data_IF_967416136967
#
_entry.id   IF_967416136967
#
_cell.length_a   1.000
_cell.length_b   1.000
_cell.length_c   1.000
_cell.angle_alpha   90.00
_cell.angle_beta   90.00
_cell.angle_gamma   90.00
#
_symmetry.space_group_name_H-M   'P 1'
#
loop_
_entity.id
_entity.type
_entity.pdbx_description
1 polymer ?
#
# COMPACT_ATOMS: atom_id res chain seq x y z
N UNK A 1 -19.20 -8.28 5.62
CA UNK A 1 -17.93 -7.33 4.71
C UNK A 1 -18.17 -7.10 3.73
N UNK A 2 -18.73 -5.87 3.15
CA UNK A 2 -18.31 -5.24 1.57
C UNK A 2 -17.06 -5.46 0.99
N UNK A 3 -16.17 -4.98 1.58
CA UNK A 3 -14.96 -4.85 1.10
C UNK A 3 -14.80 -6.36 0.80
N UNK A 4 -13.86 -6.51 -0.33
CA UNK A 4 -12.96 -7.85 -0.58
C UNK A 4 -11.93 -7.70 -0.39
N UNK A 5 -11.75 -8.23 0.76
CA UNK A 5 -10.35 -8.79 1.58
C UNK A 5 -9.54 -10.12 1.09
N UNK A 6 -8.76 -10.57 1.00
CA UNK A 6 -7.85 -11.41 0.37
C UNK A 6 -6.99 -11.74 1.89
N UNK A 7 -7.13 -13.09 1.92
CA UNK A 7 -6.96 -14.09 3.24
C UNK A 7 -5.40 -14.19 2.99
N UNK A 8 -5.05 -13.95 1.86
CA UNK A 8 -3.53 -14.79 1.24
C UNK A 8 -2.95 -14.62 -0.04
N UNK A 9 -1.94 -15.21 0.00
CA UNK A 9 -1.32 -15.40 -1.42
C UNK A 9 -0.42 -16.29 -1.20
N UNK A 10 -0.32 -16.98 -2.38
CA UNK A 10 1.37 -18.31 -2.59
C UNK A 10 2.67 -17.74 -2.10
N UNK A 11 3.24 -16.71 -1.92
CA UNK A 11 4.55 -15.97 -2.13
C UNK A 11 4.37 -15.63 -0.41
N UNK A 12 3.39 -15.25 0.53
CA UNK A 12 3.27 -14.55 1.53
C UNK A 12 2.49 -15.52 2.83
N UNK A 13 1.68 -16.36 2.48
CA UNK A 13 1.07 -17.00 2.87
C UNK A 13 -0.09 -16.50 3.60
N UNK A 14 -0.76 -17.08 4.45
CA UNK A 14 -2.27 -16.38 4.98
C UNK A 14 -1.99 -15.18 5.29
N UNK A 15 -1.59 -13.85 4.66
CA UNK A 15 -1.56 -12.71 5.33
C UNK A 15 -2.37 -11.58 4.60
N UNK A 16 -3.31 -11.22 5.69
CA UNK A 16 -4.64 -10.57 4.86
C UNK A 16 -4.09 -9.57 4.28
N UNK A 17 -4.69 -9.35 2.70
CA UNK A 17 -4.66 -7.59 2.06
C UNK A 17 -6.01 -7.03 1.65
N UNK A 18 -6.01 -5.99 1.78
CA UNK A 18 -6.78 -5.27 0.78
C UNK A 18 -5.88 -4.43 -0.54
N UNK A 19 -6.64 -4.36 -1.75
CA UNK A 19 -5.90 -4.02 -3.30
C UNK A 19 -7.20 -3.15 -4.01
N UNK A 20 -6.39 -2.37 -4.74
CA UNK A 20 -7.17 -1.16 -5.66
C UNK A 20 -6.79 -1.48 -7.03
N UNK A 21 -7.28 -0.95 -7.68
CA UNK A 21 -6.76 -1.41 -9.26
C UNK A 21 -5.65 -0.77 -9.77
N UNK A 22 -4.80 -1.96 -10.30
CA UNK A 22 -3.83 -1.21 -10.75
C UNK A 22 -3.28 -0.24 -12.37
N UNK A 23 -3.07 0.75 -11.98
CA UNK A 23 -2.98 1.52 -13.19
C UNK A 23 -4.15 2.90 -12.66
N UNK A 24 -5.18 2.73 -11.91
CA UNK A 24 -5.68 3.38 -11.59
C UNK A 24 -5.43 4.31 -10.46
N UNK A 25 -5.33 3.76 -9.62
CA UNK A 25 -4.59 4.43 -8.50
C UNK A 25 -3.24 4.77 -8.04
N UNK A 26 -2.35 4.31 -9.14
CA UNK A 26 -1.26 4.77 -9.35
C UNK A 26 -0.87 5.66 -9.91
N UNK A 27 0.42 5.81 -10.05
CA UNK A 27 0.74 7.15 -10.33
C UNK A 27 1.10 6.87 -11.92
N UNK A 28 0.70 8.20 -12.88
CA UNK A 28 0.32 7.60 -14.34
C UNK A 28 1.53 8.18 -14.94
N UNK A 29 2.83 8.97 -14.54
CA UNK A 29 4.11 9.31 -14.77
C UNK A 29 5.43 8.29 -15.24
N UNK A 30 5.15 7.15 -14.05
CA UNK A 30 5.89 6.01 -13.54
C UNK A 30 6.02 4.92 -15.33
N UNK A 31 7.10 4.18 -15.90
CA UNK A 31 7.02 3.87 -16.75
C UNK A 31 7.00 2.30 -16.45
N UNK A 32 6.59 1.94 -15.39
CA UNK A 32 6.33 0.62 -14.34
C UNK A 32 4.75 0.44 -15.61
N UNK A 33 4.16 1.53 -15.74
CA UNK A 33 2.54 1.22 -16.40
C UNK A 33 2.56 0.37 -18.19
N UNK A 34 3.63 0.51 -18.08
CA UNK A 34 4.02 0.33 -19.94
C UNK A 34 4.37 -1.74 -19.55
N UNK A 35 4.71 -2.76 -18.50
CA UNK A 35 5.30 -3.23 -18.33
C UNK A 35 4.93 -3.79 -16.76
N UNK A 36 3.60 -3.42 -16.59
CA UNK A 36 2.88 -3.68 -14.67
C UNK A 36 2.48 -5.21 -14.92
N UNK A 37 3.23 -5.63 -13.99
CA UNK A 37 2.73 -6.92 -13.38
C UNK A 37 1.17 -7.43 -12.86
N UNK A 38 0.68 -6.45 -12.23
CA UNK A 38 -0.43 -5.97 -11.88
C UNK A 38 -1.66 -6.09 -12.30
N UNK A 39 -1.24 -4.81 -13.71
CA UNK A 39 -2.44 -5.01 -14.84
C UNK A 39 -2.57 -6.37 -15.59
N UNK A 40 -1.36 -7.27 -15.36
CA UNK A 40 -1.48 -8.31 -16.53
C UNK A 40 -1.92 -9.30 -15.79
N UNK A 41 -2.03 -9.28 -14.19
CA UNK A 41 -2.60 -10.33 -13.85
C UNK A 41 -4.29 -10.05 -13.62
N UNK A 42 -4.57 -8.44 -13.52
CA UNK A 42 -6.50 -8.52 -13.54
C UNK A 42 -6.44 -8.68 -14.64
N UNK A 43 -5.96 -8.43 -15.77
CA UNK A 43 -6.36 -8.98 -16.89
C UNK A 43 -6.49 -10.22 -17.40
N UNK A 44 -5.70 -11.30 -16.64
CA UNK A 44 -5.80 -12.76 -16.71
C UNK A 44 -6.83 -13.40 -15.65
N UNK A 45 -7.00 -12.61 -14.27
CA UNK A 45 -7.95 -13.00 -13.48
C UNK A 45 -9.25 -11.80 -12.96
N UNK A 46 -10.12 -12.02 -13.81
CA UNK A 46 -11.33 -11.07 -13.98
C UNK A 46 -12.02 -11.19 -12.66
N UNK A 47 -11.91 -12.18 -11.71
CA UNK A 47 -12.45 -12.09 -10.46
C UNK A 47 -12.08 -10.76 -9.50
N UNK A 48 -10.53 -11.49 -9.65
CA UNK A 48 -9.61 -10.08 -8.65
C UNK A 48 -9.90 -9.02 -9.49
N UNK A 49 -9.64 -8.14 -11.11
CA UNK A 49 -9.96 -6.95 -11.06
C UNK A 49 -11.43 -6.30 -10.58
N UNK A 50 -12.23 -7.28 -10.35
CA UNK A 50 -13.39 -6.83 -10.04
C UNK A 50 -13.43 -6.51 -8.68
N UNK A 51 -12.96 -7.67 -7.88
CA UNK A 51 -12.93 -7.62 -6.74
C UNK A 51 -12.24 -5.78 -5.80
N UNK A 52 -10.84 -5.60 -7.17
CA UNK A 52 -10.21 -4.61 -6.56
C UNK A 52 -10.93 -3.43 -7.33
N UNK A 53 -11.39 -2.88 -8.32
CA UNK A 53 -12.67 -2.38 -8.61
C UNK A 53 -13.53 -2.27 -7.93
N UNK A 54 -14.23 -2.98 -7.25
CA UNK A 54 -15.47 -2.76 -6.39
C UNK A 54 -14.67 -2.12 -4.98
N UNK A 55 -13.66 -2.35 -4.45
CA UNK A 55 -12.57 -2.07 -3.34
C UNK A 55 -12.86 -0.51 -3.75
N UNK A 56 -12.63 -0.13 -4.59
CA UNK A 56 -11.97 1.39 -5.01
C UNK A 56 -13.38 1.87 -5.45
N UNK A 57 -14.41 1.75 -5.28
CA UNK A 57 -15.84 2.46 -5.87
C UNK A 57 -16.59 2.17 -4.27
N UNK A 58 -16.28 1.34 -3.76
CA UNK A 58 -16.38 1.61 -2.32
C UNK A 58 -15.61 2.68 -1.75
N UNK A 59 -14.26 2.18 -1.63
CA UNK A 59 -13.46 3.81 -1.00
C UNK A 59 -14.56 5.32 -1.63
N UNK A 60 -14.36 5.04 -2.74
CA UNK A 60 -15.42 6.41 -3.47
C UNK A 60 -16.94 6.92 -2.92
N UNK A 61 -17.73 6.15 -3.12
CA UNK A 61 -18.99 5.81 -2.70
C UNK A 61 -19.28 5.75 -1.43
N UNK A 62 -18.65 5.17 -0.88
CA UNK A 62 -18.91 4.64 0.96
C UNK A 62 -17.68 4.72 1.76
N UNK A 63 -17.06 5.85 1.47
CA UNK A 63 -15.38 5.39 2.56
C UNK A 63 -15.69 5.18 3.87
N UNK A 64 -16.69 5.47 5.00
CA UNK A 64 -17.09 4.80 5.41
C UNK A 64 -16.95 3.75 5.90
N UNK A 65 -17.73 2.89 5.37
CA UNK A 65 -17.78 1.64 4.78
C UNK A 65 -16.79 0.36 4.71
N UNK A 66 -15.91 1.56 3.86
CA UNK A 66 -14.50 0.73 3.52
C UNK A 66 -13.13 0.72 4.62
N UNK A 67 -13.31 1.86 5.59
CA UNK A 67 -12.59 2.06 6.70
C UNK A 67 -12.52 0.90 7.71
N UNK A 68 -14.38 0.87 7.83
CA UNK A 68 -14.79 0.34 9.00
C UNK A 68 -14.54 -1.10 9.03
N UNK A 69 -14.05 -1.75 7.52
CA UNK A 69 -14.67 -3.39 7.45
C UNK A 69 -12.87 -3.61 7.00
N UNK A 70 -11.93 -2.71 6.94
CA UNK A 70 -10.30 -2.86 6.48
C UNK A 70 -9.54 -2.80 8.03
N UNK A 71 -10.06 -2.04 8.67
CA UNK A 71 -10.03 -1.68 10.22
C UNK A 71 -10.37 -3.03 10.75
N UNK A 72 -11.61 -3.27 10.81
CA UNK A 72 -11.67 -4.98 11.51
C UNK A 72 -11.33 -5.83 10.96
N UNK A 73 -10.50 -5.82 9.72
CA UNK A 73 -9.81 -7.06 9.21
C UNK A 73 -8.35 -7.41 10.01
N UNK A 74 -7.70 -5.77 10.07
CA UNK A 74 -6.17 -5.46 10.95
C UNK A 74 -6.51 -5.80 12.92
N UNK A 75 -7.74 -5.51 13.18
CA UNK A 75 -7.73 -5.43 14.30
C UNK A 75 -7.83 -7.04 14.73
N UNK A 76 -8.35 -7.94 13.89
CA UNK A 76 -8.19 -9.28 14.26
C UNK A 76 -7.35 -10.21 13.55
N UNK A 77 -5.91 -9.52 12.68
CA UNK A 77 -4.62 -9.78 12.25
C UNK A 77 -3.57 -9.25 12.98
N UNK A 78 -2.49 -10.74 13.09
CA UNK A 78 -1.18 -9.91 13.70
C UNK A 78 -0.75 -9.23 12.46
N UNK A 79 -0.58 -9.75 11.45
CA UNK A 79 0.11 -8.82 10.36
C UNK A 79 -0.76 -8.89 8.96
N UNK A 80 -0.45 -7.16 8.11
CA UNK A 80 -1.79 -7.03 7.68
C UNK A 80 -1.08 -6.20 5.95
N UNK A 81 -1.72 -6.62 4.73
CA UNK A 81 -1.00 -5.64 3.96
C UNK A 81 -1.68 -4.66 3.35
N UNK A 82 -1.18 -3.21 3.09
CA UNK A 82 -2.48 -2.48 2.18
C UNK A 82 -0.96 -3.00 0.58
N UNK A 83 -2.22 -3.40 -0.52
CA UNK A 83 -1.95 -3.32 -1.54
C UNK A 83 -0.60 -4.09 -2.49
N UNK A 84 -1.62 -5.47 -2.63
CA UNK A 84 -1.21 -6.38 -3.89
C UNK A 84 -1.00 -6.19 -5.33
N UNK A 85 -2.09 -4.99 -5.11
CA UNK A 85 -2.23 -4.44 -6.59
C UNK A 85 -3.10 -2.76 -6.07
N UNK A 86 -2.24 -1.96 -7.01
CA UNK A 86 -2.89 -0.47 -6.90
C UNK A 86 -1.95 0.20 -6.31
N UNK A 87 -1.67 1.17 -5.92
CA UNK A 87 -1.00 2.44 -4.98
C UNK A 87 -1.91 3.06 -3.75
N UNK A 88 -1.33 3.50 -3.31
CA UNK A 88 -2.13 4.86 -2.51
C UNK A 88 -2.69 6.34 -3.34
N UNK A 89 -3.90 6.11 -3.35
CA UNK A 89 -4.56 7.33 -4.24
C UNK A 89 -4.63 8.95 -3.79
N UNK A 90 -4.27 9.12 -3.15
CA UNK A 90 -4.31 10.43 -2.40
C UNK A 90 -3.69 10.47 -1.02
N UNK A 91 -3.79 11.33 -0.54
CA UNK A 91 -3.12 12.10 0.73
C UNK A 91 -4.07 11.38 2.09
N UNK A 92 -5.33 12.10 1.91
CA UNK A 92 -6.04 11.37 2.93
C UNK A 92 -5.93 10.08 3.08
N UNK A 93 -5.97 9.39 2.04
CA UNK A 93 -5.89 7.56 2.34
C UNK A 93 -4.80 6.97 2.80
N UNK A 94 -3.23 7.99 3.02
CA UNK A 94 -2.17 7.44 3.68
C UNK A 94 -2.56 8.17 5.45
N UNK A 95 -3.20 9.25 5.39
CA UNK A 95 -3.40 9.98 6.76
C UNK A 95 -4.33 8.85 7.43
N UNK A 96 -5.25 8.22 6.93
CA UNK A 96 -6.42 6.98 7.43
C UNK A 96 -5.68 5.58 8.11
N UNK A 97 -4.54 5.52 6.50
CA UNK A 97 -3.56 4.11 7.22
C UNK A 97 -2.71 4.50 8.14
N UNK A 98 -2.22 5.64 8.72
CA UNK A 98 -1.42 5.78 9.38
C UNK A 98 -2.60 6.05 11.33
N UNK A 99 -3.47 6.84 11.23
CA UNK A 99 -4.25 6.31 11.92
C UNK A 99 -4.78 5.30 12.58
N UNK A 100 -5.12 4.58 11.91
CA UNK A 100 -5.75 3.08 11.72
C UNK A 100 -4.35 2.16 12.17
N UNK A 101 -3.18 2.71 11.64
CA UNK A 101 -1.54 1.96 12.04
C UNK A 101 -1.90 2.15 14.14
N UNK A 102 -1.55 3.44 14.37
CA UNK A 102 -1.99 3.98 15.72
C UNK A 102 -2.73 3.32 16.47
N UNK A 103 -4.56 3.13 16.10
CA UNK A 103 -5.14 2.54 16.71
C UNK A 103 -4.70 0.44 16.68
N UNK A 104 -4.34 0.34 16.61
CA UNK A 104 -3.79 -1.15 15.90
C UNK A 104 -2.41 -1.46 16.53
N UNK A 105 -1.71 -1.07 17.28
CA UNK A 105 -0.04 -1.41 17.33
C UNK A 105 0.42 -2.98 17.62
N UNK A 106 -1.01 -3.87 17.48
CA UNK A 106 -0.85 -5.46 17.55
C UNK A 106 -0.83 -6.02 16.50
N UNK A 107 -0.86 -5.13 15.30
CA UNK A 107 -0.61 -5.58 13.65
C UNK A 107 0.48 -4.89 13.20
N UNK A 108 1.34 -5.69 12.19
CA UNK A 108 2.21 -5.04 11.68
C UNK A 108 1.61 -4.84 10.38
N UNK A 109 1.70 -3.32 10.09
CA UNK A 109 0.98 -3.32 8.37
C UNK A 109 2.39 -3.42 7.41
N UNK A 110 2.30 -3.43 6.42
CA UNK A 110 3.31 -3.49 5.40
C UNK A 110 2.55 -2.60 3.90
N UNK A 111 3.28 -1.73 3.34
CA UNK A 111 2.98 -1.22 2.25
C UNK A 111 3.61 -0.64 1.10
N UNK A 112 3.89 -1.32 -0.11
CA UNK A 112 4.46 -1.04 -0.94
C UNK A 112 4.18 0.08 -1.62
N UNK A 113 4.83 1.24 -2.19
CA UNK A 113 4.49 2.43 -2.90
C UNK A 113 5.51 2.90 -3.83
N UNK A 114 5.22 3.90 -4.84
CA UNK A 114 5.80 4.99 -5.70
C UNK A 114 5.12 6.10 -5.61
N UNK A 115 4.12 6.14 -4.65
CA UNK A 115 4.07 7.76 -4.43
C UNK A 115 4.77 8.40 -3.66
N UNK A 116 6.08 8.39 -4.10
CA UNK A 116 7.13 9.44 -3.18
C UNK A 116 6.07 11.13 -2.73
N UNK A 117 5.73 12.09 -3.78
CA UNK A 117 5.10 13.20 -3.27
C UNK A 117 4.10 13.24 -2.76
N UNK A 118 3.68 12.00 -2.24
CA UNK A 118 2.28 11.78 -1.29
C UNK A 118 2.85 11.36 -0.09
N UNK A 119 3.88 10.68 0.07
CA UNK A 119 4.76 10.35 1.21
C UNK A 119 5.15 11.12 2.03
N UNK A 120 6.24 12.08 1.12
CA UNK A 120 7.05 13.23 1.57
C UNK A 120 5.98 13.89 1.81
N UNK A 121 4.85 14.38 1.35
CA UNK A 121 4.61 15.47 1.81
C UNK A 121 3.71 15.28 3.18
N UNK A 122 3.40 13.89 3.50
CA UNK A 122 2.79 13.57 4.93
C UNK A 122 3.98 13.50 6.02
N UNK A 123 5.09 12.94 5.32
CA UNK A 123 5.94 12.94 6.54
C UNK A 123 6.62 14.28 7.29
N UNK A 124 6.11 15.67 6.69
CA UNK A 124 6.07 16.53 7.35
C UNK A 124 5.60 16.98 8.64
N UNK A 125 4.40 16.25 8.34
CA UNK A 125 3.33 17.03 9.21
C UNK A 125 3.26 15.67 10.42
N UNK A 126 3.07 14.37 9.50
CA UNK A 126 2.60 13.20 10.05
C UNK A 126 3.63 11.98 10.80
N UNK A 127 4.16 11.31 11.94
CA UNK A 127 5.13 10.50 12.52
C UNK A 127 4.48 9.33 11.56
N UNK A 128 5.65 8.22 10.79
CA UNK A 128 4.75 7.14 10.69
C UNK A 128 4.67 6.24 11.88
N UNK A 129 3.85 5.56 12.34
CA UNK A 129 3.98 4.32 13.29
C UNK A 129 4.62 2.98 13.39
N UNK A 130 5.65 2.94 14.47
CA UNK A 130 6.18 2.25 14.02
C UNK A 130 6.18 0.54 13.78
N UNK A 131 4.80 0.14 13.63
CA UNK A 131 4.10 -0.62 13.27
C UNK A 131 3.59 -0.53 11.60
N UNK A 132 3.75 0.57 10.81
CA UNK A 132 3.46 0.72 9.49
C UNK A 132 4.87 0.92 8.54
N UNK A 133 4.92 -0.39 7.96
CA UNK A 133 5.85 -0.62 7.51
C UNK A 133 5.98 -0.08 6.02
N UNK A 134 5.85 1.41 5.61
CA UNK A 134 5.97 1.93 4.21
C UNK A 134 7.21 1.65 3.55
N UNK A 135 7.30 1.12 2.39
CA UNK A 135 8.45 0.56 1.88
C UNK A 135 8.28 1.63 0.36
N UNK A 136 9.07 2.55 0.02
CA UNK A 136 8.82 3.20 -1.20
C UNK A 136 10.09 2.23 -2.11
N UNK A 137 8.90 2.01 -2.98
CA UNK A 137 9.55 0.79 -4.34
C UNK A 137 10.05 1.44 -5.32
N UNK A 138 11.49 1.24 -6.28
CA UNK A 138 12.30 1.81 -6.98
C UNK A 138 11.54 1.35 -8.32
N UNK A 139 11.67 2.20 -9.34
CA UNK A 139 12.09 1.38 -10.89
C UNK A 139 12.96 2.20 -12.09
N UNK A 140 13.81 2.04 -12.77
CA UNK A 140 14.57 2.42 -13.62
C UNK A 140 14.62 3.32 -14.17
N UNK A 141 14.86 4.20 -14.15
CA UNK A 141 15.24 5.93 -14.93
C UNK A 141 13.77 6.76 -13.61
N UNK A 142 13.19 6.29 -12.68
CA UNK A 142 12.95 7.09 -11.76
C UNK A 142 13.84 7.93 -10.37
N UNK A 143 13.78 8.99 -10.54
CA UNK A 143 14.97 9.38 -9.40
C UNK A 143 13.94 9.50 -8.07
N UNK A 144 14.34 9.31 -6.87
CA UNK A 144 14.01 9.08 -6.07
C UNK A 144 14.35 10.27 -5.30
N UNK A 145 13.07 11.57 -5.23
CA UNK A 145 13.65 12.55 -4.74
C UNK A 145 12.64 12.33 -3.21
N UNK A 146 13.66 12.14 -2.30
CA UNK A 146 12.81 11.41 -0.56
C UNK A 146 13.55 12.70 0.54
N UNK A 147 13.34 12.46 1.51
CA UNK A 147 13.65 14.06 2.35
C UNK A 147 13.77 13.01 3.66
N UNK A 148 14.40 11.97 3.76
CA UNK A 148 15.07 11.34 5.13
C UNK A 148 16.39 10.23 4.85
N UNK A 149 17.19 10.55 6.17
CA UNK A 149 18.33 10.13 6.14
C UNK A 149 18.60 8.54 6.72
N UNK A 150 17.75 7.83 6.76
CA UNK A 150 18.29 6.05 7.55
C UNK A 150 18.21 5.35 6.24
N UNK A 151 17.67 5.18 5.19
CA UNK A 151 17.91 4.09 4.18
C UNK A 151 18.39 3.30 4.28
N UNK A 152 17.67 1.67 4.62
CA UNK A 152 17.69 0.79 4.25
C UNK A 152 17.36 0.27 2.81
N UNK A 153 18.51 -0.04 1.97
CA UNK A 153 18.06 -0.54 1.19
C UNK A 153 18.42 -1.87 1.37
N UNK A 154 17.18 -2.46 1.19
CA UNK A 154 16.95 -4.02 1.04
C UNK A 154 16.73 -4.57 -0.74
N UNK A 155 17.62 -5.60 -0.41
CA UNK A 155 17.25 -5.91 -2.08
C UNK A 155 16.40 -7.21 -1.48
N UNK A 156 14.75 -7.67 -2.07
CA UNK A 156 14.51 -8.53 -2.33
C UNK A 156 14.91 -9.18 -3.56
N UNK A 157 14.80 -10.73 -3.71
CA UNK A 157 15.92 -11.19 -4.83
C UNK A 157 15.26 -11.33 -6.20
N UNK A 158 14.16 -10.52 -6.16
CA UNK A 158 14.31 -9.89 -7.58
C UNK A 158 14.62 -8.42 -7.84
N UNK A 159 16.03 -8.21 -8.30
CA UNK A 159 16.54 -6.89 -8.93
C UNK A 159 15.93 -5.86 -8.83
N UNK A 160 14.67 -5.50 -7.72
CA UNK A 160 14.48 -4.04 -7.61
C UNK A 160 14.67 -3.17 -6.15
N UNK A 161 15.48 -2.33 -5.55
CA UNK A 161 15.98 -1.30 -5.00
C UNK A 161 14.66 -0.88 -4.15
N UNK A 162 14.56 -1.35 -2.79
CA UNK A 162 13.14 -0.66 -1.82
C UNK A 162 13.88 -0.23 -0.67
N UNK A 163 13.36 1.27 -0.39
CA UNK A 163 13.20 1.76 0.71
C UNK A 163 12.55 1.44 1.63
N UNK A 164 12.68 1.67 3.13
CA UNK A 164 12.11 1.22 4.36
C UNK A 164 12.18 2.65 4.57
N UNK A 165 10.81 3.06 4.60
CA UNK A 165 10.26 4.53 5.91
C UNK A 165 10.95 4.19 7.01
N UNK A 166 11.82 4.72 8.20
CA UNK A 166 11.61 4.21 9.50
C UNK A 166 11.19 5.81 9.89
N UNK A 167 10.50 5.77 10.99
CA UNK A 167 10.25 7.01 11.81
C UNK A 167 11.66 7.43 12.18
N UNK A 168 12.25 9.14 11.94
CA UNK A 168 12.81 9.54 12.76
C UNK A 168 12.77 10.31 14.41
N UNK A 169 11.73 8.99 14.97
CA UNK A 169 11.68 9.96 16.19
C UNK A 169 12.81 9.39 17.15
N UNK A 170 13.21 10.91 17.53
CA UNK A 170 14.57 11.22 18.84
C UNK A 170 12.89 11.31 19.84
#
# INVERSE_FOLDING_TARGET
MEVKISSGNSKLGKIPSVSLPAGVTCRSDCECSKKCYAKKLERLRITVREAYQHNYDLLKNKPDVYWREVEASIMMSRFFRFHVSGDIPDEEYLIHMIEVAERNPHCEILCFTKKYEIVNKILLSYPIPVNLHLILSGWVGFNANYAQTECQFRYCGTAIPFLTVRSTAR
#
